data_IF_111749991627
#
_entry.id   IF_111749991627
#
_cell.length_a   1.000
_cell.length_b   1.000
_cell.length_c   1.000
_cell.angle_alpha   90.00
_cell.angle_beta   90.00
_cell.angle_gamma   90.00
#
_symmetry.space_group_name_H-M   'P 1'
#
loop_
_entity.id
_entity.type
_entity.pdbx_description
1 polymer ?
#
# COMPACT_ATOMS: atom_id res chain seq x y z
N UNK A 1 20.49 -23.85 -9.23
CA UNK A 1 19.57 -24.34 -7.86
C UNK A 1 19.67 -23.56 -6.73
N UNK A 2 18.42 -23.00 -5.90
CA UNK A 2 18.79 -22.10 -5.37
C UNK A 2 19.11 -22.40 -3.86
N UNK A 3 20.48 -21.82 -3.23
CA UNK A 3 21.47 -22.41 -2.18
C UNK A 3 20.54 -22.52 -1.37
N UNK A 4 21.06 -23.38 -0.47
CA UNK A 4 20.18 -23.62 1.26
C UNK A 4 20.06 -22.64 1.81
N UNK A 5 20.89 -21.95 2.16
CA UNK A 5 20.87 -20.69 3.27
C UNK A 5 19.54 -19.94 2.13
N UNK A 6 19.49 -19.52 1.18
CA UNK A 6 18.43 -18.61 0.88
C UNK A 6 17.01 -19.42 0.55
N UNK A 7 16.97 -20.93 0.67
CA UNK A 7 15.74 -21.34 0.71
C UNK A 7 15.06 -21.35 2.43
N UNK A 8 16.33 -21.67 3.37
CA UNK A 8 16.17 -21.48 4.60
C UNK A 8 15.27 -20.53 5.49
N UNK A 9 15.83 -18.55 4.70
CA UNK A 9 15.59 -17.53 4.89
C UNK A 9 13.92 -17.61 4.51
N UNK A 10 14.12 -18.02 3.52
CA UNK A 10 12.44 -17.94 2.30
C UNK A 10 11.61 -18.34 3.42
N UNK A 11 11.82 -19.53 3.34
CA UNK A 11 10.84 -20.31 4.81
C UNK A 11 10.93 -19.70 5.70
N UNK A 12 11.54 -19.19 6.65
CA UNK A 12 11.34 -18.55 7.54
C UNK A 12 10.79 -17.37 7.95
N UNK A 13 10.79 -16.55 6.57
CA UNK A 13 9.60 -15.05 6.13
C UNK A 13 8.37 -16.09 5.92
N UNK A 14 8.38 -16.81 5.16
CA UNK A 14 7.31 -17.40 4.70
C UNK A 14 6.39 -17.87 6.31
N UNK A 15 7.15 -18.33 6.68
CA UNK A 15 6.41 -19.05 7.74
C UNK A 15 5.92 -17.78 9.07
N UNK A 16 6.38 -16.93 9.00
CA UNK A 16 6.17 -15.46 9.84
C UNK A 16 5.00 -14.62 9.24
N UNK A 17 4.93 -14.97 7.88
CA UNK A 17 4.17 -14.01 6.74
C UNK A 17 2.36 -14.65 6.82
N UNK A 18 2.59 -16.23 6.88
CA UNK A 18 0.97 -16.84 7.10
C UNK A 18 -0.03 -16.25 7.84
N UNK A 19 0.75 -15.79 8.96
CA UNK A 19 -0.18 -15.08 10.05
C UNK A 19 -1.09 -13.93 10.01
N UNK A 20 -0.17 -12.99 9.30
CA UNK A 20 -0.85 -11.51 8.69
C UNK A 20 -0.48 -11.15 7.28
N UNK A 21 -0.71 -12.37 6.51
CA UNK A 21 -1.02 -12.46 5.52
C UNK A 21 -2.04 -11.16 5.08
N UNK A 22 -3.10 -11.14 5.28
CA UNK A 22 -3.80 -10.15 4.94
C UNK A 22 -3.55 -8.69 5.35
N UNK A 23 -2.67 -8.90 6.69
CA UNK A 23 -2.10 -7.29 6.78
C UNK A 23 -0.71 -6.85 6.07
N UNK A 24 -0.48 -7.72 5.98
CA UNK A 24 0.28 -7.62 4.83
C UNK A 24 -0.06 -6.92 3.25
N UNK A 25 -0.71 -7.80 2.98
CA UNK A 25 -1.65 -7.33 1.66
C UNK A 25 -2.36 -6.44 1.78
N UNK A 26 -2.96 -5.81 2.94
CA UNK A 26 -2.92 -4.23 3.28
C UNK A 26 -1.89 -3.57 3.28
N UNK A 27 -1.42 -3.36 3.28
CA UNK A 27 -0.15 -2.38 3.11
C UNK A 27 0.67 -2.50 1.61
N UNK A 28 0.94 -3.67 1.32
CA UNK A 28 1.18 -4.09 -0.34
C UNK A 28 0.20 -3.22 -0.86
N UNK A 29 -1.48 -2.96 -0.57
CA UNK A 29 -2.33 -2.65 -1.40
C UNK A 29 -2.18 -0.93 -1.10
N UNK A 30 -2.12 -0.38 -0.27
CA UNK A 30 -1.38 0.77 0.35
C UNK A 30 -0.61 1.20 -0.38
N UNK A 31 0.60 0.80 -0.63
CA UNK A 31 1.80 1.32 -1.14
C UNK A 31 2.05 1.19 -2.80
N UNK A 32 0.92 0.20 -2.74
CA UNK A 32 0.86 -0.05 -4.79
C UNK A 32 -0.20 1.80 -4.73
N UNK A 33 -1.17 1.59 -4.25
CA UNK A 33 -1.98 3.06 -3.98
C UNK A 33 -1.75 4.09 -4.56
N UNK A 34 -0.28 4.80 -3.52
CA UNK A 34 0.19 5.75 -3.02
C UNK A 34 1.08 6.16 -4.51
N UNK A 35 1.49 5.03 -5.64
CA UNK A 35 2.27 4.92 -6.64
C UNK A 35 1.50 5.88 -7.47
N UNK A 36 -0.14 5.29 -7.83
CA UNK A 36 -0.69 6.12 -8.68
C UNK A 36 -1.70 7.01 -8.13
N UNK A 37 -1.14 7.90 -6.75
CA UNK A 37 -1.38 9.28 -6.53
C UNK A 37 -0.67 10.22 -7.53
N UNK A 38 -1.20 11.38 -7.68
CA UNK A 38 -0.50 12.33 -8.13
C UNK A 38 0.96 12.44 -7.37
N UNK A 39 1.98 12.98 -7.96
CA UNK A 39 3.20 13.21 -7.86
C UNK A 39 3.72 14.13 -6.45
N UNK A 40 2.77 15.17 -6.41
CA UNK A 40 2.53 16.19 -5.48
C UNK A 40 1.63 15.52 -3.73
N UNK A 41 1.17 14.51 -4.22
CA UNK A 41 0.87 13.84 -2.67
C UNK A 41 1.05 13.09 -2.54
N UNK A 42 2.09 12.38 -3.02
CA UNK A 42 2.91 11.04 -2.59
C UNK A 42 3.14 11.21 -1.13
N UNK A 43 4.06 11.77 -1.49
CA UNK A 43 5.25 12.05 0.11
C UNK A 43 3.86 11.75 1.35
N UNK A 44 3.11 13.01 1.25
CA UNK A 44 1.82 12.75 2.55
C UNK A 44 1.93 11.84 2.72
N UNK A 45 0.98 10.85 1.49
CA UNK A 45 0.34 9.53 2.18
C UNK A 45 1.18 8.66 2.57
N UNK A 46 2.70 8.54 1.72
CA UNK A 46 3.51 7.74 2.71
C UNK A 46 3.66 7.81 3.76
N UNK A 47 4.24 8.71 4.31
CA UNK A 47 4.03 9.61 5.77
C UNK A 47 2.90 9.19 6.91
N UNK A 48 1.66 8.82 6.09
CA UNK A 48 0.86 8.60 7.03
C UNK A 48 0.90 7.37 7.19
N UNK A 49 1.14 6.59 6.07
CA UNK A 49 0.84 4.83 5.89
C UNK A 49 2.66 4.85 7.09
N UNK A 50 3.44 5.11 7.18
CA UNK A 50 4.76 4.78 8.17
C UNK A 50 4.45 5.66 9.41
N UNK A 51 3.44 6.08 10.04
CA UNK A 51 3.21 6.90 11.18
C UNK A 51 1.72 6.14 11.38
N UNK A 52 1.47 4.93 10.79
CA UNK A 52 0.20 4.58 11.09
C UNK A 52 0.10 3.79 12.43
N UNK A 53 -0.37 3.65 13.23
CA UNK A 53 -0.19 3.05 14.98
C UNK A 53 -1.28 1.61 14.39
N UNK A 54 -2.30 1.82 13.69
CA UNK A 54 -3.23 0.32 13.91
C UNK A 54 -3.98 -0.07 12.72
N UNK A 55 -4.59 -1.21 12.63
CA UNK A 55 -4.97 -1.83 11.07
C UNK A 55 -6.04 -0.87 10.79
N UNK A 56 -6.83 0.08 11.95
CA UNK A 56 -7.85 0.95 11.47
C UNK A 56 -7.24 2.33 10.78
N UNK A 57 -6.09 2.89 11.57
CA UNK A 57 -5.38 4.11 10.49
C UNK A 57 -5.23 3.63 9.05
N UNK A 58 -4.66 1.96 8.71
CA UNK A 58 -4.43 1.83 7.57
C UNK A 58 -5.54 1.72 6.37
N UNK A 59 -6.74 0.97 7.05
CA UNK A 59 -7.72 1.77 6.77
C UNK A 59 -8.24 2.92 6.21
N UNK A 60 -8.40 3.65 6.88
CA UNK A 60 -8.68 5.50 6.46
C UNK A 60 -7.80 5.76 6.10
N UNK A 61 -6.71 5.19 5.37
CA UNK A 61 -5.50 5.83 4.82
C UNK A 61 -5.99 5.17 3.17
N UNK A 62 -6.29 3.79 3.52
CA UNK A 62 -6.65 3.00 1.87
C UNK A 62 -8.28 3.61 1.54
N UNK A 63 -8.88 4.50 2.62
CA UNK A 63 -9.97 5.06 2.10
C UNK A 63 -9.71 6.72 0.99
N UNK A 64 -8.67 7.26 2.11
CA UNK A 64 -8.52 8.52 1.44
C UNK A 64 -7.71 8.04 0.21
N UNK A 65 -6.73 7.29 -0.20
CA UNK A 65 -6.07 7.09 -1.14
C UNK A 65 -7.29 6.73 -2.33
N UNK A 66 -7.83 5.75 -1.90
CA UNK A 66 -9.27 5.56 -3.12
C UNK A 66 -9.98 7.07 -3.52
N UNK A 67 -9.92 8.11 -2.80
CA UNK A 67 -10.74 9.40 -3.28
C UNK A 67 -10.01 9.98 -3.81
N UNK A 68 -8.54 10.24 -3.32
CA UNK A 68 -7.94 10.96 -3.63
C UNK A 68 -7.75 10.30 -5.71
N UNK A 69 -7.60 9.39 -5.97
CA UNK A 69 -7.18 8.53 -7.58
C UNK A 69 -8.57 8.86 -8.00
N UNK A 70 -9.79 8.48 -7.33
CA UNK A 70 -11.25 9.05 -7.85
C UNK A 70 -11.55 10.35 -8.19
N UNK A 71 -10.88 11.70 -7.64
CA UNK A 71 -11.06 12.74 -7.40
C UNK A 71 -10.44 12.98 -9.20
N UNK A 72 -8.97 12.55 -8.64
CA UNK A 72 -8.11 12.79 -9.94
C UNK A 72 -8.23 12.42 -11.37
N UNK A 73 -8.89 10.92 -11.68
CA UNK A 73 -10.03 10.85 -12.01
C UNK A 73 -11.13 11.65 -12.86
N UNK A 74 -12.28 11.94 -12.45
CA UNK A 74 -12.76 13.02 -12.39
C UNK A 74 -12.53 13.83 -13.03
N UNK A 75 -11.34 14.87 -12.13
CA UNK A 75 -11.15 15.96 -12.92
C UNK A 75 -10.07 15.74 -14.40
N UNK A 76 -10.26 14.61 -14.52
CA UNK A 76 -9.47 14.91 -15.79
C UNK A 76 -10.72 14.40 -17.31
N UNK A 77 -12.10 13.74 -16.71
CA UNK A 77 -12.91 13.63 -17.41
C UNK A 77 -13.53 15.26 -17.64
N UNK A 78 -13.64 16.17 -16.23
CA UNK A 78 -14.33 17.21 -16.42
C UNK A 78 -13.51 18.17 -17.20
N UNK A 79 -11.79 17.89 -16.85
CA UNK A 79 -11.35 19.18 -18.15
C UNK A 79 -11.73 18.94 -19.73
N UNK A 80 -12.23 17.94 -19.33
CA UNK A 80 -12.56 17.47 -20.98
C UNK A 80 -13.78 17.91 -21.42
N UNK A 81 -14.67 18.49 -20.76
CA UNK A 81 -15.96 19.26 -20.47
C UNK A 81 -16.10 20.33 -21.19
#
# INVERSE_FOLDING_TARGET
MVSENIKNFVDEISGQVQKEAKYIELVFTIYYLISLVEPGKRESFQEAINNAESIEDAYEILNALKLQIGAQGAKKLLKNL
#
